data_IF_246348773610
#
_entry.id   IF_246348773610
#
_cell.length_a   1.000
_cell.length_b   1.000
_cell.length_c   1.000
_cell.angle_alpha   90.00
_cell.angle_beta   90.00
_cell.angle_gamma   90.00
#
_symmetry.space_group_name_H-M   'P 1'
#
loop_
_entity.id
_entity.type
_entity.pdbx_description
1 polymer ?
#
# COMPACT_ATOMS: atom_id res chain seq x y z
N UNK A 1 7.62 2.13 -20.88
CA UNK A 1 6.49 2.27 -19.71
C UNK A 1 7.40 1.49 -18.10
N UNK A 2 6.71 2.48 -17.15
CA UNK A 2 7.29 2.68 -15.51
C UNK A 2 7.38 1.34 -15.15
N UNK A 3 8.21 0.03 -14.82
CA UNK A 3 7.85 -1.16 -14.20
C UNK A 3 7.98 -0.99 -12.49
N UNK A 4 6.96 -0.76 -11.81
CA UNK A 4 6.51 -1.11 -10.60
C UNK A 4 7.20 -2.11 -10.20
N UNK A 5 7.54 -2.39 -9.23
CA UNK A 5 7.83 -3.60 -8.21
C UNK A 5 7.20 -4.05 -7.33
N UNK A 6 6.61 -5.29 -7.78
CA UNK A 6 5.88 -6.44 -7.03
C UNK A 6 6.71 -7.33 -6.26
N UNK A 7 5.99 -7.89 -5.57
CA UNK A 7 5.90 -9.42 -4.71
C UNK A 7 7.34 -8.85 -3.59
N UNK A 8 8.01 -7.80 -3.59
CA UNK A 8 9.01 -7.16 -2.23
C UNK A 8 8.67 -7.43 -1.45
N UNK A 9 9.78 -8.28 -0.45
CA UNK A 9 10.05 -8.22 0.86
C UNK A 9 9.97 -6.71 1.74
N UNK A 10 8.87 -7.05 2.74
CA UNK A 10 9.04 -5.85 3.34
C UNK A 10 10.30 -5.90 4.35
N UNK A 11 10.80 -7.13 4.95
CA UNK A 11 11.85 -7.76 5.27
C UNK A 11 12.91 -6.36 4.89
N UNK A 12 13.35 -6.28 3.22
CA UNK A 12 14.08 -6.24 2.48
C UNK A 12 14.13 -4.23 2.75
N UNK A 13 12.80 -3.99 2.45
CA UNK A 13 12.79 -2.86 2.35
C UNK A 13 13.06 -1.80 3.88
N UNK A 14 12.73 -2.95 4.70
CA UNK A 14 13.13 -2.23 6.18
C UNK A 14 14.72 -2.36 6.43
N UNK A 15 14.97 -3.22 5.75
CA UNK A 15 17.20 -3.41 5.59
C UNK A 15 18.03 -2.34 5.07
N UNK A 16 16.63 -1.59 3.69
CA UNK A 16 17.79 -0.65 2.93
C UNK A 16 16.24 0.40 2.46
N UNK A 17 15.82 1.32 3.45
CA UNK A 17 14.59 1.75 2.61
C UNK A 17 15.36 2.82 1.84
N UNK A 18 16.15 3.82 1.96
CA UNK A 18 16.72 4.66 1.14
C UNK A 18 16.87 4.46 -0.28
N UNK A 19 17.50 2.72 -0.76
CA UNK A 19 17.43 2.10 -2.01
C UNK A 19 15.59 2.46 -2.36
N UNK A 20 15.23 2.26 -1.84
CA UNK A 20 13.59 2.53 -2.53
C UNK A 20 13.00 3.24 -2.25
N UNK A 21 13.42 4.68 -1.69
CA UNK A 21 12.55 5.45 -1.66
C UNK A 21 12.33 6.11 -3.19
N UNK A 22 10.92 6.67 -3.54
CA UNK A 22 10.41 7.30 -4.95
C UNK A 22 10.56 5.81 -5.49
N UNK A 23 10.91 5.03 -5.81
CA UNK A 23 10.57 4.03 -7.26
C UNK A 23 8.95 3.51 -7.05
N UNK A 24 8.52 3.26 -7.78
CA UNK A 24 6.84 2.92 -7.93
C UNK A 24 6.80 1.17 -7.32
N UNK A 25 5.95 1.38 -6.82
CA UNK A 25 5.75 -0.19 -6.10
C UNK A 25 4.02 -0.48 -6.52
N UNK A 26 3.88 -1.88 -6.27
CA UNK A 26 2.45 -2.58 -6.84
C UNK A 26 2.43 -2.90 -5.59
N UNK A 27 1.08 -2.88 -4.53
CA UNK A 27 1.11 -3.41 -3.27
C UNK A 27 -0.40 -4.02 -3.26
N UNK A 28 -0.67 -5.40 -3.25
CA UNK A 28 -2.07 -5.58 -2.72
C UNK A 28 -2.07 -6.14 -1.60
N UNK A 29 -3.59 -5.32 -1.29
CA UNK A 29 -3.59 -5.77 0.50
C UNK A 29 -5.16 -5.83 0.55
N UNK A 30 -5.68 -5.80 1.65
CA UNK A 30 -7.02 -6.18 2.49
C UNK A 30 -7.23 -5.06 3.25
N UNK A 31 -7.79 -4.37 3.03
CA UNK A 31 -8.24 -2.98 3.70
C UNK A 31 -8.81 -2.98 5.14
N UNK A 32 -7.99 -2.53 5.96
CA UNK A 32 -8.06 -2.59 7.74
C UNK A 32 -8.64 -1.00 7.63
N UNK A 33 -8.61 -0.03 7.73
CA UNK A 33 -9.22 1.47 7.43
C UNK A 33 -8.53 1.86 6.37
N UNK A 34 -9.94 3.42 6.01
CA UNK A 34 -9.61 4.06 5.04
C UNK A 34 -10.20 5.39 5.55
N UNK A 35 -9.51 6.36 6.11
CA UNK A 35 -9.89 8.00 6.85
C UNK A 35 -9.22 8.92 5.80
N UNK A 36 -9.69 10.14 6.29
CA UNK A 36 -9.37 11.32 5.60
C UNK A 36 -8.18 11.89 6.51
N UNK A 37 -6.94 12.59 5.91
CA UNK A 37 -5.67 13.29 6.53
C UNK A 37 -5.47 14.15 5.89
N UNK A 38 -4.61 15.12 6.20
CA UNK A 38 -4.43 16.49 5.57
C UNK A 38 -4.11 16.22 4.23
N UNK A 39 -2.78 15.14 4.05
CA UNK A 39 -2.61 14.93 2.68
C UNK A 39 -3.69 14.43 1.50
N UNK A 40 -4.53 14.13 2.02
CA UNK A 40 -5.64 12.80 1.32
C UNK A 40 -6.15 12.08 1.62
N UNK A 41 -6.67 11.31 1.31
CA UNK A 41 -6.63 9.50 1.85
C UNK A 41 -6.14 8.82 1.97
N UNK A 42 -6.36 8.27 3.20
CA UNK A 42 -5.21 7.31 3.83
C UNK A 42 -5.91 6.03 4.24
N UNK A 43 -5.21 5.00 3.33
CA UNK A 43 -5.75 3.60 3.58
C UNK A 43 -4.92 2.87 4.38
N UNK A 44 -5.28 2.16 5.57
CA UNK A 44 -4.06 1.00 5.93
C UNK A 44 -4.95 0.15 5.08
N UNK A 45 -3.88 -0.98 5.02
CA UNK A 45 -3.85 -2.15 4.59
C UNK A 45 -2.91 -3.55 5.23
N UNK A 46 -3.61 -4.45 5.09
CA UNK A 46 -2.33 -5.95 5.41
C UNK A 46 -2.01 -6.26 4.44
N UNK A 47 -0.83 -6.14 3.74
CA UNK A 47 0.01 -6.40 2.52
C UNK A 47 -0.48 -7.92 2.19
N UNK A 48 -0.88 -7.87 1.05
CA UNK A 48 -0.75 -10.09 0.08
C UNK A 48 0.14 -9.24 -0.98
N UNK A 49 0.89 -10.00 -1.77
CA UNK A 49 1.55 -9.86 -2.83
C UNK A 49 0.69 -10.40 -3.52
N UNK A 50 0.85 -9.55 -4.77
CA UNK A 50 0.00 -9.69 -6.36
C UNK A 50 0.46 -9.92 -7.21
N UNK A 51 -0.38 -10.94 -8.42
CA UNK A 51 0.24 -11.78 -9.38
C UNK A 51 0.79 -10.83 -10.38
N UNK A 52 0.95 -11.24 -11.98
CA UNK A 52 1.28 -10.15 -12.49
C UNK A 52 0.44 -9.01 -12.90
N UNK A 53 -0.90 -9.84 -12.74
CA UNK A 53 -2.42 -9.04 -13.56
C UNK A 53 -2.65 -7.93 -12.70
N UNK A 54 -2.28 -8.04 -11.15
CA UNK A 54 -2.71 -7.56 -10.37
C UNK A 54 -3.40 -7.71 -9.19
N UNK A 55 -3.44 -9.44 -8.96
CA UNK A 55 -4.70 -10.29 -8.49
C UNK A 55 -4.18 -10.64 -6.84
N UNK A 56 -4.82 -10.70 -5.95
CA UNK A 56 -4.05 -10.69 -4.64
C UNK A 56 -3.84 -12.13 -5.05
N UNK A 57 -3.05 -12.58 -4.55
CA UNK A 57 -2.17 -14.35 -4.18
C UNK A 57 -2.60 -14.77 -3.03
N UNK A 58 -2.69 -16.65 -2.94
CA UNK A 58 -3.43 -16.87 -1.79
C UNK A 58 -2.48 -17.10 -0.94
N UNK A 59 -1.95 -16.04 -0.08
CA UNK A 59 -0.90 -16.55 0.99
C UNK A 59 -1.60 -15.72 2.47
N UNK A 60 -0.77 -16.16 3.35
CA UNK A 60 -0.94 -15.56 5.03
C UNK A 60 -0.42 -14.00 4.68
N UNK A 61 -1.63 -13.16 5.11
CA UNK A 61 -0.88 -12.07 5.41
C UNK A 61 -0.36 -11.79 6.92
N UNK A 62 1.26 -10.68 6.29
CA UNK A 62 2.14 -10.64 7.57
C UNK A 62 1.88 -9.33 7.61
N UNK A 63 2.00 -8.22 7.23
CA UNK A 63 2.86 -6.69 7.54
C UNK A 63 1.50 -6.25 6.76
N UNK A 64 1.34 -4.79 7.79
CA UNK A 64 0.93 -3.58 7.57
C UNK A 64 1.71 -2.68 6.48
N UNK A 65 0.48 -1.86 5.95
CA UNK A 65 1.45 -0.58 4.86
C UNK A 65 0.45 0.45 5.07
N UNK A 66 0.80 1.47 4.49
CA UNK A 66 -0.01 2.80 4.74
C UNK A 66 0.35 3.45 3.19
N UNK A 67 -1.13 3.41 2.69
CA UNK A 67 -1.16 4.63 0.96
C UNK A 67 -1.52 5.55 1.39
N UNK A 68 -1.30 6.64 0.65
CA UNK A 68 -1.92 8.11 0.86
C UNK A 68 -2.25 7.99 -0.83
N UNK A 69 -3.39 8.43 -1.05
CA UNK A 69 -4.31 9.05 -2.41
C UNK A 69 -4.44 10.50 -2.36
N UNK A 70 -3.34 11.16 -2.94
CA UNK A 70 -3.24 12.81 -3.06
C UNK A 70 -4.81 13.72 -2.67
N UNK A 71 -4.54 14.63 -2.26
CA UNK A 71 -5.72 15.43 -2.23
C UNK A 71 -6.12 15.83 -4.00
N UNK A 72 -4.83 16.62 -4.54
CA UNK A 72 -4.76 16.38 -5.51
C UNK A 72 -5.41 16.00 -6.63
N UNK A 73 -5.77 14.95 -6.61
CA UNK A 73 -6.67 13.81 -7.53
C UNK A 73 -7.92 13.21 -7.07
N UNK A 74 -8.38 13.86 -5.69
CA UNK A 74 -9.69 13.84 -5.38
C UNK A 74 -9.58 13.21 -3.64
N UNK A 75 -10.85 12.04 -3.48
CA UNK A 75 -10.79 11.28 -2.40
C UNK A 75 -11.49 10.41 -2.53
N UNK A 76 -11.22 9.24 -1.71
CA UNK A 76 -11.41 7.83 -1.96
C UNK A 76 -12.84 7.65 -0.73
N UNK A 77 -13.65 7.83 -0.98
CA UNK A 77 -14.84 7.26 0.14
C UNK A 77 -14.87 6.33 0.54
N UNK A 78 -14.77 6.85 2.69
CA UNK A 78 -14.54 5.23 3.13
C UNK A 78 -15.59 4.28 3.00
N UNK A 79 -17.17 4.82 2.52
CA UNK A 79 -17.98 3.38 2.44
C UNK A 79 -17.49 3.17 1.35
N UNK A 80 -17.01 3.08 0.27
CA UNK A 80 -16.54 2.44 -0.70
C UNK A 80 -15.23 1.64 -0.79
N UNK A 81 -14.49 2.63 0.03
CA UNK A 81 -13.10 1.84 0.36
C UNK A 81 -13.25 1.58 1.91
N UNK A 82 -13.97 0.97 2.09
CA UNK A 82 -14.13 0.20 3.43
C UNK A 82 -13.26 -1.13 3.54
N UNK A 83 -13.38 -1.38 4.96
CA UNK A 83 -12.81 -2.60 6.00
C UNK A 83 -13.01 -3.75 4.89
N UNK A 84 -11.83 -4.88 4.81
CA UNK A 84 -12.14 -6.03 4.11
C UNK A 84 -12.46 -6.21 2.62
N UNK A 85 -12.45 -5.09 2.17
CA UNK A 85 -12.31 -5.06 0.72
C UNK A 85 -10.70 -5.23 0.28
N UNK A 86 -10.68 -6.17 -1.05
CA UNK A 86 -9.45 -6.20 -1.74
C UNK A 86 -8.92 -5.04 -2.33
N UNK A 87 -7.82 -4.55 -2.17
CA UNK A 87 -7.25 -3.85 -3.44
C UNK A 87 -5.75 -3.92 -3.81
N UNK A 88 -5.31 -3.29 -4.71
CA UNK A 88 -3.95 -3.37 -5.51
C UNK A 88 -3.67 -1.69 -5.47
N UNK A 89 -2.77 -1.25 -5.17
CA UNK A 89 -2.00 0.20 -4.88
C UNK A 89 -1.07 0.35 -5.47
N UNK A 90 -0.68 1.21 -6.71
CA UNK A 90 0.01 1.34 -7.83
C UNK A 90 0.66 2.82 -6.69
N UNK A 91 1.83 2.99 -6.29
CA UNK A 91 2.68 4.12 -5.43
C UNK A 91 3.70 3.97 -5.48
N UNK A 92 4.71 5.28 -5.20
CA UNK A 92 5.88 5.17 -5.28
C UNK A 92 5.86 5.65 -3.86
N UNK A 93 7.13 4.39 -2.97
CA UNK A 93 7.80 4.75 -1.61
C UNK A 93 7.94 5.66 -1.04
N UNK A 94 7.55 6.19 0.09
CA UNK A 94 8.19 7.34 0.62
C UNK A 94 8.94 6.86 1.55
N UNK A 95 8.02 6.29 2.74
CA UNK A 95 9.06 6.28 3.86
C UNK A 95 8.42 4.82 4.81
N UNK A 96 9.62 4.35 5.73
CA UNK A 96 8.86 3.72 6.79
C UNK A 96 8.74 4.49 7.77
N UNK A 97 7.38 4.04 8.47
CA UNK A 97 7.09 4.20 9.59
C UNK A 97 6.94 3.10 10.89
N UNK A 98 7.37 3.73 11.92
CA UNK A 98 7.17 3.05 13.21
C UNK A 98 5.91 2.94 13.51
N UNK A 99 4.96 1.70 13.70
CA UNK A 99 3.82 1.44 14.28
C UNK A 99 3.89 1.80 16.09
N UNK A 100 2.29 2.59 16.03
CA UNK A 100 2.23 3.36 17.28
C UNK A 100 1.14 1.95 17.99
N UNK A 101 1.88 1.04 19.05
CA UNK A 101 0.68 0.02 19.53
C UNK A 101 -0.22 0.70 20.15
#
# INVERSE_FOLDING_TARGET
>A
MKRGIRDVSISEIRNSPNIYRGKLFIFGGMIVNTKFVQEGTQIEGVYIPVDSRGYLKDVEPRERFLAIFPKEWGTLDPLIYRKEREITVAGKFIELRQGKI
#
